data_IF_761071999531
#
_entry.id   IF_761071999531
#
_cell.length_a   1.000
_cell.length_b   1.000
_cell.length_c   1.000
_cell.angle_alpha   90.00
_cell.angle_beta   90.00
_cell.angle_gamma   90.00
#
_symmetry.space_group_name_H-M   'P 1'
#
loop_
_entity.id
_entity.type
_entity.pdbx_description
1 polymer ?
#
# COMPACT_ATOMS: atom_id res chain seq x y z
N UNK A 1 14.40 11.42 -15.96
CA UNK A 1 13.90 10.43 -15.12
C UNK A 1 12.87 11.17 -14.20
N UNK A 2 11.26 10.77 -14.01
CA UNK A 2 10.50 11.09 -14.14
C UNK A 2 9.82 10.56 -12.57
N UNK A 3 9.38 11.54 -11.64
CA UNK A 3 9.18 11.62 -10.33
C UNK A 3 7.62 11.29 -10.30
N UNK A 4 6.86 10.54 -9.82
CA UNK A 4 5.56 10.24 -9.94
C UNK A 4 5.08 10.95 -8.69
N UNK A 5 4.77 12.34 -8.48
CA UNK A 5 4.10 12.87 -7.41
C UNK A 5 2.74 13.36 -6.93
N UNK A 6 2.25 13.30 -8.89
CA UNK A 6 0.99 13.78 -8.84
C UNK A 6 0.33 12.47 -8.68
N UNK A 7 -1.05 12.32 -8.36
CA UNK A 7 -1.72 10.97 -7.95
C UNK A 7 -3.48 11.78 -8.06
N UNK A 8 -4.23 10.52 -8.07
CA UNK A 8 -5.95 10.94 -8.11
C UNK A 8 -5.62 10.04 -6.63
N UNK A 9 -6.22 10.82 -5.69
CA UNK A 9 -6.95 10.13 -4.62
C UNK A 9 -7.86 9.03 -4.72
N UNK A 10 -7.64 8.16 -3.56
CA UNK A 10 -8.47 6.92 -3.49
C UNK A 10 -9.82 7.49 -3.45
N UNK A 11 -10.80 6.46 -4.07
CA UNK A 11 -12.25 7.07 -3.28
C UNK A 11 -12.63 6.60 -2.56
N UNK A 12 -12.39 7.38 -1.44
CA UNK A 12 -12.55 7.00 -0.16
C UNK A 12 -12.94 7.64 0.79
N UNK A 13 -13.56 7.94 1.96
CA UNK A 13 -13.36 8.75 2.60
C UNK A 13 -12.01 9.33 3.34
N UNK A 14 -12.22 10.99 3.16
CA UNK A 14 -10.47 11.56 3.68
C UNK A 14 -10.33 11.89 5.38
N UNK A 15 -10.45 10.39 5.91
CA UNK A 15 -10.24 10.26 6.80
C UNK A 15 -9.22 9.41 7.81
N UNK A 16 -8.14 9.30 8.64
CA UNK A 16 -7.44 8.50 8.92
C UNK A 16 -6.42 7.98 8.00
N UNK A 17 -6.01 6.73 8.07
CA UNK A 17 -5.08 5.96 7.30
C UNK A 17 -5.86 5.17 6.20
N UNK A 18 -5.38 5.63 5.37
CA UNK A 18 -5.99 4.53 3.52
C UNK A 18 -4.90 4.19 3.12
N UNK A 19 -4.98 2.99 2.88
CA UNK A 19 -3.46 2.09 2.33
C UNK A 19 -4.34 1.75 1.32
N UNK A 20 -3.25 1.40 0.15
CA UNK A 20 -3.65 1.39 -1.07
C UNK A 20 -2.62 -0.14 -1.45
N UNK A 21 -2.66 -1.20 -1.56
CA UNK A 21 -1.66 -2.25 -1.59
C UNK A 21 -1.51 -2.49 -3.53
N UNK A 22 -2.32 -1.90 -3.73
CA UNK A 22 -2.15 -1.77 -5.97
C UNK A 22 -1.15 -0.84 -5.96
N UNK A 23 -0.86 0.21 -5.74
CA UNK A 23 -0.13 1.27 -5.73
C UNK A 23 1.32 1.49 -4.79
N UNK A 24 1.40 0.40 -3.79
CA UNK A 24 2.43 0.46 -2.88
C UNK A 24 2.00 1.92 -1.96
N UNK A 25 0.61 2.26 -1.81
CA UNK A 25 1.00 3.82 -1.01
C UNK A 25 0.01 4.09 0.00
N UNK A 26 0.54 4.37 1.21
CA UNK A 26 -0.55 4.96 2.60
C UNK A 26 -0.91 6.50 2.15
N UNK A 27 -2.02 6.63 2.97
CA UNK A 27 -2.79 7.78 2.57
C UNK A 27 -2.72 8.12 3.85
N UNK A 28 -2.61 8.91 4.54
CA UNK A 28 -2.81 9.51 5.93
C UNK A 28 -3.27 11.12 5.99
N UNK A 29 -4.80 11.09 6.84
CA UNK A 29 -5.41 12.61 6.13
C UNK A 29 -5.56 12.75 7.86
N UNK A 30 -4.76 13.76 8.40
CA UNK A 30 -4.67 14.43 9.55
C UNK A 30 -5.98 15.17 10.04
N UNK A 31 -6.52 14.68 11.22
CA UNK A 31 -7.26 15.28 11.67
C UNK A 31 -7.46 16.55 11.93
N UNK A 32 -8.09 17.84 11.94
CA UNK A 32 -7.64 19.21 12.24
C UNK A 32 -6.84 19.76 10.82
N UNK A 33 -6.70 19.46 10.06
CA UNK A 33 -5.77 19.48 8.80
C UNK A 33 -6.83 19.40 7.73
N UNK A 34 -6.61 20.01 6.49
CA UNK A 34 -7.42 19.93 5.13
C UNK A 34 -5.95 19.38 4.14
N UNK A 35 -5.09 18.55 5.05
CA UNK A 35 -4.33 18.04 3.73
C UNK A 35 -3.94 16.00 4.09
N UNK A 36 -3.47 16.07 2.88
CA UNK A 36 -3.22 14.48 2.91
C UNK A 36 -1.59 14.22 2.95
N UNK A 37 -1.43 13.19 3.48
CA UNK A 37 0.33 12.76 3.58
C UNK A 37 0.68 11.37 2.90
N UNK A 38 1.09 11.04 1.68
CA UNK A 38 0.96 10.24 1.48
C UNK A 38 2.95 9.55 1.15
N UNK A 39 2.77 8.10 1.49
CA UNK A 39 3.99 7.37 1.89
C UNK A 39 4.07 6.09 1.28
N UNK A 40 5.18 5.78 0.43
CA UNK A 40 5.31 4.56 -0.22
C UNK A 40 5.88 3.63 1.00
N UNK A 41 4.87 2.35 0.46
CA UNK A 41 4.72 1.27 1.79
C UNK A 41 4.94 0.04 0.90
N UNK A 42 5.98 -0.62 1.80
CA UNK A 42 6.21 -2.65 1.05
C UNK A 42 5.08 -3.49 1.79
N UNK A 43 4.73 -4.45 1.30
CA UNK A 43 3.64 -4.82 1.72
C UNK A 43 3.56 -6.76 1.67
N UNK A 44 2.91 -7.42 2.09
CA UNK A 44 3.28 -8.54 1.92
C UNK A 44 3.46 -9.70 0.55
N UNK A 45 4.37 -10.85 0.79
CA UNK A 45 4.26 -11.54 -0.19
C UNK A 45 3.61 -12.55 -0.40
N UNK A 46 2.87 -12.73 -1.69
CA UNK A 46 2.25 -13.93 -2.22
C UNK A 46 2.05 -14.92 -1.22
N UNK A 47 0.67 -15.36 -0.55
CA UNK A 47 0.42 -16.11 0.20
C UNK A 47 0.91 -16.25 1.43
N UNK A 48 1.28 -14.85 2.10
CA UNK A 48 1.79 -14.18 3.04
C UNK A 48 0.55 -12.27 3.16
N UNK A 49 -0.12 -12.28 2.51
CA UNK A 49 -0.51 -11.29 1.77
C UNK A 49 -1.40 -9.92 2.95
N UNK A 50 -1.10 -8.99 3.05
CA UNK A 50 -1.71 -7.82 3.43
C UNK A 50 -2.64 -7.61 2.90
N UNK A 51 -3.68 -7.43 4.15
CA UNK A 51 -5.19 -7.33 4.05
C UNK A 51 -5.95 -6.56 2.70
N UNK A 52 -6.75 -7.34 1.62
CA UNK A 52 -6.93 -6.25 0.43
C UNK A 52 -8.10 -5.47 1.22
N UNK A 53 -9.09 -5.79 1.93
CA UNK A 53 -10.36 -4.93 2.02
C UNK A 53 -10.46 -5.09 3.36
N UNK A 54 -10.40 -4.03 4.20
CA UNK A 54 -10.39 -4.35 5.51
C UNK A 54 -10.52 -2.94 6.35
N UNK A 55 -11.35 -2.63 7.08
CA UNK A 55 -11.37 -1.53 7.56
C UNK A 55 -11.34 -1.98 9.12
N UNK A 56 -10.44 -0.85 10.02
CA UNK A 56 -9.83 -1.67 11.81
C UNK A 56 -9.16 0.14 12.14
N UNK A 57 -8.55 0.25 12.83
CA UNK A 57 -7.94 1.61 13.59
C UNK A 57 -6.49 0.95 14.68
N UNK A 58 -6.00 1.88 14.93
CA UNK A 58 -4.87 2.06 15.71
C UNK A 58 -4.66 1.54 17.05
N UNK A 59 -5.03 0.42 17.20
CA UNK A 59 -5.03 -0.46 18.82
C UNK A 59 -4.19 0.29 19.45
N UNK A 60 -2.88 0.25 19.43
CA UNK A 60 -1.58 0.96 20.28
C UNK A 60 -0.26 1.10 19.28
N UNK A 61 0.54 1.41 19.48
CA UNK A 61 1.57 2.13 19.51
C UNK A 61 2.60 1.55 20.11
N UNK A 62 4.03 1.47 19.62
CA UNK A 62 5.13 1.00 20.41
C UNK A 62 6.80 1.62 19.88
N UNK A 63 6.98 2.30 20.48
CA UNK A 63 8.73 3.20 20.09
C UNK A 63 9.51 1.77 20.87
N UNK A 64 10.59 1.43 20.10
CA UNK A 64 11.44 0.12 20.14
C UNK A 64 10.25 -1.17 20.19
N UNK A 65 9.71 -1.36 19.09
CA UNK A 65 9.04 -2.47 19.49
C UNK A 65 10.14 -4.04 20.21
N UNK A 66 9.32 -5.04 19.91
CA UNK A 66 10.28 -6.31 20.22
C UNK A 66 8.99 -7.03 19.10
N UNK A 67 10.19 -7.89 18.28
CA UNK A 67 9.19 -8.94 17.62
C UNK A 67 9.24 -10.25 17.60
N UNK A 68 8.01 -10.97 17.55
CA UNK A 68 7.87 -11.88 17.89
C UNK A 68 7.10 -12.82 16.41
N UNK A 69 8.25 -13.69 15.92
CA UNK A 69 8.26 -14.43 14.80
C UNK A 69 6.83 -15.60 15.43
N UNK A 70 5.83 -15.40 14.01
CA UNK A 70 4.50 -16.53 14.25
C UNK A 70 5.32 -17.68 14.15
N UNK A 71 4.17 -18.74 14.79
CA UNK A 71 4.98 -20.17 14.91
C UNK A 71 4.86 -20.68 13.70
N UNK A 72 4.56 -20.66 12.38
CA UNK A 72 4.52 -20.81 10.91
C UNK A 72 5.73 -20.63 10.33
N UNK A 73 6.75 -19.18 10.89
CA UNK A 73 8.00 -18.75 11.08
C UNK A 73 8.79 -19.47 11.54
N UNK A 74 8.74 -19.49 12.62
CA UNK A 74 9.87 -20.60 12.97
C UNK A 74 9.72 -22.01 12.48
N UNK A 75 8.65 -22.84 12.22
CA UNK A 75 9.49 -23.90 11.47
C UNK A 75 9.64 -23.79 9.77
N UNK A 76 9.20 -22.63 9.30
CA UNK A 76 10.18 -22.33 7.72
C UNK A 76 11.47 -22.42 8.21
N UNK A 77 11.90 -21.53 9.32
CA UNK A 77 13.09 -20.81 9.56
C UNK A 77 14.08 -22.32 10.40
N UNK A 78 13.79 -23.29 10.68
CA UNK A 78 13.94 -24.68 11.30
C UNK A 78 14.00 -25.46 10.36
N UNK A 79 13.83 -25.38 9.36
CA UNK A 79 12.94 -26.44 8.18
C UNK A 79 14.81 -25.76 7.34
N UNK A 80 14.68 -24.22 7.30
CA UNK A 80 15.65 -23.68 6.61
C UNK A 80 17.55 -24.00 7.13
N UNK A 81 17.30 -24.23 8.29
CA UNK A 81 18.84 -24.82 9.18
C UNK A 81 18.98 -22.99 9.67
N UNK A 82 17.94 -22.39 10.02
CA UNK A 82 18.25 -20.90 10.94
C UNK A 82 17.54 -20.69 11.50
N UNK A 83 17.17 -21.31 12.77
CA UNK A 83 16.12 -21.15 13.94
C UNK A 83 16.26 -19.88 14.05
N UNK A 84 15.01 -19.43 14.28
CA UNK A 84 14.60 -17.76 14.90
C UNK A 84 14.60 -17.81 16.22
N UNK A 85 14.90 -16.91 16.92
CA UNK A 85 15.05 -16.37 18.31
C UNK A 85 13.23 -16.29 18.64
N UNK A 86 13.02 -16.89 19.93
CA UNK A 86 10.93 -16.57 20.24
C UNK A 86 11.02 -15.28 20.21
N UNK A 87 11.76 -14.11 20.97
CA UNK A 87 11.82 -12.68 20.57
C UNK A 87 12.87 -12.32 19.87
N UNK A 88 12.83 -11.34 18.82
CA UNK A 88 13.81 -10.86 18.96
C UNK A 88 13.83 -9.56 19.46
N UNK A 89 15.15 -9.17 20.24
CA UNK A 89 14.42 -7.65 21.09
C UNK A 89 14.58 -6.09 19.83
N UNK A 90 13.95 -5.17 20.70
CA UNK A 90 13.78 -4.10 20.26
C UNK A 90 15.89 -3.52 19.85
N UNK A 91 15.72 -2.68 18.52
CA UNK A 91 17.26 -2.80 18.11
C UNK A 91 17.21 -2.33 16.74
N UNK A 92 18.88 -2.42 16.09
CA UNK A 92 19.10 -2.19 14.44
C UNK A 92 18.71 -3.45 13.88
N UNK A 93 19.05 -4.50 14.70
CA UNK A 93 18.31 -5.58 13.66
C UNK A 93 17.25 -5.96 13.56
N UNK A 94 16.25 -4.80 14.57
CA UNK A 94 14.53 -6.11 14.36
C UNK A 94 14.09 -5.90 13.43
N UNK A 95 13.54 -6.54 12.27
CA UNK A 95 12.67 -6.48 11.53
C UNK A 95 11.71 -5.59 11.14
N UNK A 96 11.37 -5.32 12.18
CA UNK A 96 10.32 -4.60 12.77
C UNK A 96 10.52 -2.82 12.70
N UNK A 97 12.12 -2.24 12.88
CA UNK A 97 12.25 -1.37 12.71
C UNK A 97 12.17 -0.74 14.24
N UNK A 98 11.91 0.90 14.31
CA UNK A 98 12.26 1.74 15.69
C UNK A 98 10.66 2.43 16.02
N UNK A 99 9.58 1.73 14.73
CA UNK A 99 8.36 1.97 15.72
C UNK A 99 7.52 1.55 14.90
N UNK A 100 6.38 1.17 16.20
CA UNK A 100 4.81 0.21 15.25
C UNK A 100 3.75 0.65 15.59
N UNK A 101 3.06 0.47 14.35
CA UNK A 101 1.32 0.87 15.04
C UNK A 101 0.93 -0.77 14.86
N UNK A 102 0.01 -0.89 15.86
CA UNK A 102 -0.47 -2.07 15.91
C UNK A 102 -1.91 -1.86 15.33
N UNK A 103 -2.67 -2.60 14.80
CA UNK A 103 -3.98 -2.39 14.24
C UNK A 103 -4.89 -3.39 13.88
N UNK A 104 -4.63 -4.75 14.94
CA UNK A 104 -5.61 -5.79 14.99
C UNK A 104 -4.90 -6.92 14.15
N UNK A 105 -5.70 -8.05 14.69
CA UNK A 105 -5.63 -9.74 13.86
C UNK A 105 -3.93 -9.87 13.67
N UNK A 106 -3.13 -9.27 14.64
CA UNK A 106 -1.65 -9.33 14.93
C UNK A 106 -1.02 -8.66 13.45
N UNK A 107 -1.50 -7.73 12.97
CA UNK A 107 -1.21 -6.68 11.92
C UNK A 107 -0.50 -5.25 12.67
N UNK A 108 0.65 -4.97 11.82
CA UNK A 108 1.06 -3.95 12.61
C UNK A 108 1.40 -2.76 10.72
N UNK A 109 1.36 -1.57 11.33
CA UNK A 109 2.37 -0.43 10.47
C UNK A 109 3.38 -0.04 10.98
N UNK A 110 5.24 -0.48 10.33
CA UNK A 110 6.05 -0.82 10.88
C UNK A 110 7.27 -0.35 10.12
N UNK A 111 8.48 -0.33 10.99
CA UNK A 111 9.47 0.34 10.17
C UNK A 111 10.11 -1.00 9.30
N UNK A 112 11.65 -0.71 8.96
CA UNK A 112 12.26 -1.79 8.34
C UNK A 112 13.70 -1.83 8.67
N UNK A 113 14.27 -2.48 8.84
CA UNK A 113 15.89 -2.26 9.50
C UNK A 113 16.77 -2.49 7.59
N UNK A 114 15.73 -3.36 7.15
CA UNK A 114 16.44 -3.04 5.12
C UNK A 114 16.36 -2.14 4.91
N UNK A 115 17.67 -1.90 3.87
CA UNK A 115 17.85 -0.55 2.95
C UNK A 115 17.02 -0.74 1.91
N UNK A 116 15.84 -1.81 1.85
CA UNK A 116 15.21 -2.15 0.26
C UNK A 116 13.78 -2.76 0.84
N UNK A 117 12.90 -2.98 0.09
CA UNK A 117 11.60 -3.70 0.37
C UNK A 117 10.45 -2.77 0.03
N UNK A 118 10.57 -1.19 -0.09
CA UNK A 118 9.30 -0.25 0.20
C UNK A 118 9.27 -0.24 -1.24
N UNK A 119 8.00 -0.24 -1.40
CA UNK A 119 7.64 -0.47 -3.05
C UNK A 119 7.25 -1.80 -3.67
N UNK A 120 7.66 -2.82 -3.08
CA UNK A 120 7.98 -4.17 -2.95
C UNK A 120 6.80 -4.96 -2.16
N UNK A 121 6.53 -6.52 -2.75
CA UNK A 121 6.04 -6.98 -1.87
C UNK A 121 6.98 -8.60 -1.07
N UNK A 122 7.56 -8.12 -0.04
CA UNK A 122 8.97 -8.57 0.64
C UNK A 122 8.15 -9.40 1.75
N UNK A 123 7.05 -8.54 2.71
CA UNK A 123 7.00 -8.96 4.31
C UNK A 123 6.08 -10.21 3.95
N UNK A 124 5.97 -10.46 5.18
CA UNK A 124 5.41 -11.99 6.11
C UNK A 124 3.45 -10.83 6.69
N UNK A 125 2.87 -10.00 5.50
CA UNK A 125 1.88 -9.26 5.54
C UNK A 125 1.63 -8.59 6.10
N UNK A 126 2.58 -7.79 7.21
CA UNK A 126 2.60 -6.21 7.73
C UNK A 126 2.92 -5.24 6.93
N UNK A 127 2.58 -4.07 7.27
CA UNK A 127 2.91 -2.63 6.17
C UNK A 127 4.30 -2.33 6.35
N UNK A 128 5.09 -2.33 5.80
CA UNK A 128 6.34 -1.47 6.03
C UNK A 128 6.71 -0.25 5.49
N UNK A 129 7.16 0.33 6.58
CA UNK A 129 7.65 2.20 5.98
C UNK A 129 9.10 2.25 6.09
N UNK A 130 9.74 3.22 5.51
CA UNK A 130 11.76 3.58 5.74
C UNK A 130 11.20 4.69 7.11
N UNK A 131 12.53 4.62 7.49
CA UNK A 131 12.59 4.84 8.92
C UNK A 131 12.23 6.30 9.42
N UNK A 132 12.08 7.39 8.50
CA UNK A 132 11.77 8.41 8.71
C UNK A 132 10.06 8.64 8.48
N UNK A 133 9.26 7.81 7.55
CA UNK A 133 8.05 7.90 7.25
C UNK A 133 7.42 6.51 8.22
N UNK A 134 7.79 5.90 8.82
CA UNK A 134 7.21 5.23 10.19
C UNK A 134 7.92 6.11 11.61
N UNK A 135 8.39 6.90 11.98
CA UNK A 135 8.92 7.95 12.59
C UNK A 135 7.73 9.37 12.30
N UNK A 136 7.65 9.38 11.24
CA UNK A 136 6.62 10.89 11.56
C UNK A 136 5.09 10.02 11.38
N UNK A 137 4.96 9.04 10.68
CA UNK A 137 3.11 8.27 11.77
C UNK A 137 3.50 8.19 12.93
N UNK A 138 4.25 7.55 13.89
CA UNK A 138 4.49 7.40 14.99
C UNK A 138 4.00 8.66 16.49
N UNK A 139 4.83 9.40 15.05
CA UNK A 139 4.76 11.13 16.51
C UNK A 139 3.26 11.52 15.90
N UNK A 140 2.69 11.65 14.80
CA UNK A 140 1.44 12.32 14.29
C UNK A 140 -0.25 11.65 14.18
N UNK A 141 0.36 10.11 14.40
CA UNK A 141 -1.25 9.47 14.39
C UNK A 141 -1.66 9.51 15.58
N UNK A 142 -2.86 9.34 16.14
CA UNK A 142 -3.41 9.04 17.42
C UNK A 142 -3.82 7.44 17.27
N UNK A 143 -3.58 6.83 18.46
CA UNK A 143 -4.73 5.59 19.03
C UNK A 143 -5.92 6.20 18.78
N UNK A 144 -6.37 5.05 17.88
CA UNK A 144 -7.64 4.96 17.56
C UNK A 144 -8.31 5.30 16.16
N UNK A 145 -6.92 5.91 15.29
CA UNK A 145 -7.26 6.50 14.03
C UNK A 145 -7.56 5.63 13.57
N UNK A 146 -8.74 5.62 12.75
CA UNK A 146 -9.37 4.86 11.52
C UNK A 146 -8.28 4.31 10.43
N UNK A 147 -8.36 2.84 9.94
CA UNK A 147 -7.18 2.57 9.11
C UNK A 147 -8.09 1.69 8.22
N UNK A 148 -7.85 2.24 6.76
CA UNK A 148 -8.48 1.12 5.84
C UNK A 148 -7.69 0.46 4.81
N UNK A 149 -7.69 -0.72 4.38
CA UNK A 149 -7.35 -1.46 3.32
C UNK A 149 -7.92 -1.00 2.26
N UNK A 150 -7.55 -1.13 0.83
CA UNK A 150 -7.89 -1.10 -0.31
C UNK A 150 -6.80 -1.50 -1.42
N UNK A 151 -7.78 -2.24 -2.70
CA UNK A 151 -6.43 -3.04 -3.35
C UNK A 151 -7.04 -2.57 -4.95
N UNK A 152 -6.95 -1.02 -5.40
CA UNK A 152 -7.46 -0.15 -6.27
C UNK A 152 -6.46 0.33 -7.08
N UNK A 153 -5.84 -0.51 -8.67
CA UNK A 153 -5.23 -0.55 -9.21
C UNK A 153 -5.69 0.60 -10.10
N UNK A 154 -6.97 0.87 -10.66
CA UNK A 154 -7.26 2.17 -11.49
C UNK A 154 -7.98 2.88 -9.96
N UNK A 155 -7.44 3.92 -10.60
CA UNK A 155 -8.09 5.55 -9.91
C UNK A 155 -8.99 6.46 -11.21
N UNK A 156 -10.21 6.67 -10.75
CA UNK A 156 -10.29 7.77 -11.88
C UNK A 156 -11.29 9.09 -11.19
N UNK A 157 -10.99 10.11 -11.53
CA UNK A 157 -11.56 11.14 -11.31
C UNK A 157 -11.72 12.31 -12.27
N UNK A 158 -13.35 13.31 -12.44
CA UNK A 158 -14.24 13.74 -12.84
C UNK A 158 -13.75 15.64 -11.44
N UNK A 159 -12.76 16.19 -12.01
CA UNK A 159 -12.01 17.50 -11.87
C UNK A 159 -13.47 18.61 -12.07
N UNK A 160 -13.57 19.53 -10.91
CA UNK A 160 -14.33 20.48 -10.55
C UNK A 160 -14.38 21.20 -12.09
N UNK A 161 -13.46 21.44 -13.02
CA UNK A 161 -13.51 22.24 -14.42
C UNK A 161 -13.91 21.44 -15.49
N UNK A 162 -14.41 20.08 -15.11
CA UNK A 162 -15.19 19.08 -16.21
C UNK A 162 -13.89 18.50 -16.61
N UNK A 163 -12.46 18.06 -16.28
CA UNK A 163 -11.17 17.68 -16.77
C UNK A 163 -11.60 16.30 -16.03
N UNK A 164 -10.99 15.34 -16.97
CA UNK A 164 -11.27 13.81 -16.65
C UNK A 164 -9.65 13.52 -16.67
N UNK A 165 -9.64 12.70 -15.02
CA UNK A 165 -7.99 11.51 -15.04
C UNK A 165 -8.48 10.35 -14.91
N UNK A 166 -7.33 9.51 -15.25
CA UNK A 166 -7.35 8.14 -14.64
C UNK A 166 -5.74 8.04 -14.38
N UNK A 167 -5.77 7.16 -13.35
CA UNK A 167 -4.00 6.79 -13.08
C UNK A 167 -4.69 5.06 -13.06
N UNK A 168 -3.44 4.44 -13.37
CA UNK A 168 -3.37 3.10 -14.10
C UNK A 168 -2.00 2.65 -13.14
N UNK A 169 -2.20 1.80 -12.36
CA UNK A 169 -1.21 0.90 -12.03
C UNK A 169 -1.19 -0.72 -12.11
N UNK A 170 0.12 -1.23 -12.28
CA UNK A 170 -0.07 -2.97 -11.98
C UNK A 170 -1.24 -3.28 -11.04
N UNK A 171 -1.88 -4.28 -11.36
CA UNK A 171 -2.69 -4.99 -10.28
C UNK A 171 -1.52 -5.84 -9.71
N UNK A 172 -1.70 -6.51 -8.19
CA UNK A 172 -1.13 -7.11 -7.61
C UNK A 172 -0.84 -8.38 -8.19
N UNK A 173 0.10 -8.98 -8.20
CA UNK A 173 0.11 -10.40 -8.75
C UNK A 173 -0.32 -11.39 -7.89
N UNK A 174 -1.28 -12.53 -8.46
CA UNK A 174 -2.08 -13.53 -7.88
C UNK A 174 -1.57 -15.22 -7.75
N UNK A 175 -0.42 -15.18 -8.55
CA UNK A 175 0.18 -16.46 -9.20
C UNK A 175 1.74 -16.50 -8.81
N UNK A 176 2.63 -17.48 -8.67
CA UNK A 176 3.51 -17.09 -8.50
C UNK A 176 4.41 -17.16 -9.66
N UNK A 177 3.70 -17.31 -10.92
CA UNK A 177 4.46 -16.94 -12.54
C UNK A 177 4.41 -15.81 -12.61
N UNK A 178 2.62 -15.16 -12.26
CA UNK A 178 2.67 -13.21 -12.62
C UNK A 178 3.53 -12.31 -11.24
N UNK A 179 4.06 -13.10 -10.42
CA UNK A 179 5.04 -12.72 -9.24
C UNK A 179 6.63 -12.64 -10.06
N UNK A 180 6.80 -13.80 -11.09
CA UNK A 180 7.89 -13.84 -11.50
C UNK A 180 8.19 -12.90 -12.66
N UNK A 181 6.93 -12.33 -13.19
CA UNK A 181 6.73 -11.54 -14.45
C UNK A 181 6.79 -12.74 -15.74
N UNK A 182 6.90 -13.73 -15.44
CA UNK A 182 6.38 -14.95 -16.41
C UNK A 182 5.18 -14.48 -17.04
N UNK A 183 4.41 -14.64 -16.76
CA UNK A 183 2.73 -13.76 -17.13
C UNK A 183 2.26 -13.01 -16.62
N UNK A 184 1.66 -12.27 -17.91
CA UNK A 184 1.19 -10.63 -17.65
C UNK A 184 -0.20 -10.88 -16.54
N UNK A 185 -0.49 -9.85 -15.17
CA UNK A 185 -1.34 -9.84 -14.62
C UNK A 185 -2.64 -9.12 -15.53
N UNK A 186 -3.92 -9.69 -15.60
CA UNK A 186 -4.46 -9.05 -16.11
C UNK A 186 -5.24 -7.58 -15.31
N UNK A 187 -5.71 -7.13 -16.01
CA UNK A 187 -6.38 -5.93 -15.53
C UNK A 187 -7.92 -5.84 -15.59
N UNK A 188 -8.67 -6.06 -14.44
CA UNK A 188 -10.02 -6.16 -14.61
C UNK A 188 -10.66 -5.06 -14.29
N UNK A 189 -11.06 -3.90 -15.15
CA UNK A 189 -11.59 -2.47 -15.04
C UNK A 189 -12.90 -2.77 -14.39
N UNK A 190 -13.39 -2.31 -13.21
CA UNK A 190 -14.77 -2.11 -12.66
C UNK A 190 -15.86 -1.36 -13.18
N UNK A 191 -16.92 -1.91 -13.38
CA UNK A 191 -17.86 -1.13 -14.11
C UNK A 191 -18.23 0.30 -13.84
N UNK A 192 -17.58 0.74 -12.97
CA UNK A 192 -17.70 2.26 -12.31
C UNK A 192 -16.24 2.91 -13.56
N UNK A 193 -14.97 1.64 -13.48
CA UNK A 193 -13.92 2.70 -14.85
C UNK A 193 -14.50 2.58 -16.26
N UNK A 194 -15.38 1.42 -16.09
CA UNK A 194 -15.78 1.45 -17.66
C UNK A 194 -16.38 2.45 -18.27
N UNK A 195 -17.87 2.74 -17.27
CA UNK A 195 -18.93 3.73 -17.39
C UNK A 195 -17.64 5.23 -17.48
N UNK A 196 -17.06 5.45 -16.57
CA UNK A 196 -16.08 6.24 -16.78
C UNK A 196 -15.37 6.90 -18.17
N UNK A 197 -14.69 5.67 -18.40
CA UNK A 197 -14.04 6.18 -19.49
C UNK A 197 -14.64 5.75 -20.69
N UNK A 198 -16.47 5.56 -20.94
CA UNK A 198 -17.28 5.35 -21.75
C UNK A 198 -18.06 6.27 -22.12
N UNK A 199 -17.41 7.54 -21.07
CA UNK A 199 -18.20 8.72 -21.58
C UNK A 199 -17.82 9.03 -22.94
N UNK A 200 -18.88 10.67 -23.23
CA UNK A 200 -18.86 11.05 -24.56
C UNK A 200 -17.70 11.82 -24.61
N UNK A 201 -17.37 12.40 -23.83
CA UNK A 201 -16.05 13.53 -23.73
C UNK A 201 -15.00 13.11 -23.62
N UNK A 202 -14.85 11.83 -23.06
CA UNK A 202 -13.65 11.06 -23.22
C UNK A 202 -13.34 10.36 -24.57
N UNK A 203 -11.79 11.22 -24.89
CA UNK A 203 -10.69 10.30 -25.68
C UNK A 203 -10.81 8.65 -25.35
N UNK A 204 -10.93 7.83 -26.05
CA UNK A 204 -11.20 6.44 -25.66
C UNK A 204 -9.22 5.75 -26.64
N UNK A 205 -8.75 6.78 -27.56
CA UNK A 205 -7.17 6.41 -27.73
C UNK A 205 -6.28 6.22 -27.11
N UNK A 206 -6.43 7.56 -26.02
CA UNK A 206 -5.95 8.21 -24.66
C UNK A 206 -6.15 6.74 -23.19
N UNK A 207 -7.40 6.35 -23.73
CA UNK A 207 -7.67 6.15 -22.75
C UNK A 207 -7.26 4.30 -22.84
N UNK A 208 -7.69 3.78 -24.29
CA UNK A 208 -6.74 2.70 -24.56
C UNK A 208 -5.23 2.80 -23.63
N UNK A 209 -4.35 3.75 -24.16
CA UNK A 209 -2.96 3.85 -24.14
C UNK A 209 -2.76 3.75 -22.26
N UNK A 210 -3.68 4.44 -21.79
CA UNK A 210 -3.42 4.32 -20.40
C UNK A 210 -3.47 3.22 -19.62
N UNK A 211 -4.59 2.09 -20.11
CA UNK A 211 -4.70 0.76 -19.86
C UNK A 211 -4.06 -0.27 -20.27
N UNK A 212 -3.00 0.09 -21.16
CA UNK A 212 -1.64 -0.47 -21.51
C UNK A 212 -0.03 -0.37 -21.09
N UNK A 213 -0.38 1.05 -21.03
CA UNK A 213 0.88 1.40 -20.05
C UNK A 213 1.25 1.73 -18.58
N UNK A 214 -0.29 1.79 -18.13
CA UNK A 214 0.09 1.24 -16.67
C UNK A 214 1.36 2.10 -15.87
N UNK A 215 1.36 3.33 -16.27
CA UNK A 215 2.47 4.00 -15.72
C UNK A 215 2.42 4.60 -14.28
N UNK A 216 1.26 4.31 -13.67
CA UNK A 216 0.87 5.39 -12.37
C UNK A 216 1.33 6.45 -12.26
N UNK A 217 0.41 7.01 -13.27
CA UNK A 217 0.60 8.29 -13.72
C UNK A 217 -0.68 9.02 -14.69
N UNK A 218 -1.01 9.94 -13.25
CA UNK A 218 -2.45 10.47 -14.09
C UNK A 218 -2.53 11.04 -15.46
N UNK A 219 -3.38 10.43 -16.26
CA UNK A 219 -3.84 10.91 -17.65
C UNK A 219 -4.91 11.61 -17.98
N UNK A 220 -4.44 12.26 -18.14
CA UNK A 220 -6.15 13.54 -18.53
C UNK A 220 -6.78 12.66 -20.25
N UNK A 221 -7.89 12.68 -19.81
CA UNK A 221 -8.76 11.77 -20.76
C UNK A 221 -9.86 12.96 -21.91
N UNK A 222 -9.68 13.92 -21.74
CA UNK A 222 -10.56 14.95 -22.55
C UNK A 222 -10.16 16.12 -22.62
N UNK A 223 -10.38 16.62 -23.89
CA UNK A 223 -10.21 18.49 -23.77
C UNK A 223 -10.62 19.24 -23.08
#
# INVERSE_FOLDING_TARGET
MNIPQQLILPDTVHEGIVINSAEMRLYYYPKGTNTVIVLPIGIGELGKDTPLHWTTKVERKKASPTWTPMAKMHDEYRAAGKPLPTVVPAGPDNPMGLYALYIGRLYAIHGTNANFGIGLRVSHGCVRLRSGDIKFLFENVPIGTRVQFINEPVKATTEPDGSRYIEIHNPLSSTEKQFEDSEAVPLNLTKRVQSFIGQPDVDQFVAKQAIQNRSGMPVRLNI
#
